data_IF_536283706334
#
_entry.id   IF_536283706334
#
_cell.length_a   1.000
_cell.length_b   1.000
_cell.length_c   1.000
_cell.angle_alpha   90.00
_cell.angle_beta   90.00
_cell.angle_gamma   90.00
#
_symmetry.space_group_name_H-M   'P 1'
#
loop_
_entity.id
_entity.type
_entity.pdbx_description
1 polymer ?
#
# COMPACT_ATOMS: atom_id res chain seq x y z
N UNK A 1 -1.16 0.12 -5.21
CA UNK A 1 -0.01 1.23 -4.89
C UNK A 1 0.81 0.03 -4.07
N UNK A 2 1.83 0.34 -4.60
CA UNK A 2 2.66 -0.41 -3.52
C UNK A 2 3.20 0.11 -2.10
N UNK A 3 3.34 -0.88 -1.52
CA UNK A 3 3.40 -0.70 0.30
C UNK A 3 4.74 0.74 0.00
N UNK A 4 5.66 -0.04 -0.12
CA UNK A 4 6.97 1.20 -0.22
C UNK A 4 6.30 2.56 -0.88
N UNK A 5 5.76 2.44 -2.38
CA UNK A 5 5.16 3.54 -2.91
C UNK A 5 4.58 4.74 -1.67
N UNK A 6 3.68 3.65 -0.83
CA UNK A 6 2.82 4.39 -0.13
C UNK A 6 3.71 5.34 1.30
N UNK A 7 4.45 4.60 1.76
CA UNK A 7 5.38 4.87 2.73
C UNK A 7 5.60 6.75 2.04
N UNK A 8 6.05 6.40 0.68
CA UNK A 8 7.32 7.16 0.46
C UNK A 8 6.15 8.83 0.29
N UNK A 9 4.87 8.42 0.00
CA UNK A 9 3.85 9.75 -0.40
C UNK A 9 3.41 9.66 1.36
N UNK A 10 3.17 9.05 1.89
CA UNK A 10 3.33 9.55 3.37
C UNK A 10 4.09 10.38 4.05
N UNK A 11 5.71 10.28 3.30
CA UNK A 11 6.58 10.98 4.39
C UNK A 11 6.50 12.32 3.67
N UNK A 12 6.71 12.11 2.26
CA UNK A 12 6.30 13.79 1.48
C UNK A 12 5.36 14.57 1.90
N UNK A 13 3.84 13.81 2.10
CA UNK A 13 3.02 14.14 3.02
C UNK A 13 3.04 14.94 3.67
N UNK A 14 4.08 14.43 5.15
CA UNK A 14 4.12 14.72 6.18
C UNK A 14 5.01 16.22 6.08
N UNK A 15 6.22 15.87 4.92
CA UNK A 15 6.88 17.25 4.89
C UNK A 15 6.12 18.37 4.17
N UNK A 16 5.11 18.33 3.75
CA UNK A 16 4.42 19.63 3.23
C UNK A 16 3.49 19.89 4.76
N UNK A 17 3.41 19.05 5.53
CA UNK A 17 2.57 19.28 6.79
C UNK A 17 3.23 20.11 7.76
N UNK A 18 4.34 20.11 7.96
CA UNK A 18 5.95 20.77 8.47
C UNK A 18 6.29 22.12 7.71
N UNK A 19 5.95 22.11 6.88
CA UNK A 19 6.23 23.36 5.46
C UNK A 19 5.11 24.33 5.81
N UNK A 20 4.16 23.20 6.07
CA UNK A 20 2.47 24.35 6.00
C UNK A 20 2.14 24.87 7.73
N UNK A 21 2.79 24.08 8.48
CA UNK A 21 2.84 24.19 9.72
C UNK A 21 3.54 25.23 10.55
N UNK A 22 4.49 25.48 9.96
CA UNK A 22 5.66 26.38 10.24
C UNK A 22 5.34 27.55 9.54
N UNK A 23 4.70 27.91 8.70
CA UNK A 23 4.73 28.95 7.57
C UNK A 23 2.99 29.34 8.19
N UNK A 24 1.89 28.67 9.11
CA UNK A 24 0.67 29.21 9.81
C UNK A 24 1.25 29.66 10.61
N UNK A 25 2.53 28.87 11.55
CA UNK A 25 2.78 29.04 12.99
C UNK A 25 3.52 31.43 12.67
N UNK A 26 4.30 30.63 11.80
CA UNK A 26 5.32 32.14 11.29
C UNK A 26 4.01 33.23 11.20
N UNK A 27 2.88 32.97 10.34
CA UNK A 27 2.31 33.92 9.62
C UNK A 27 1.06 34.03 11.07
N UNK A 28 0.49 33.64 10.96
CA UNK A 28 -0.73 33.73 12.00
C UNK A 28 -0.12 34.21 13.85
N UNK A 29 1.10 33.96 14.05
CA UNK A 29 1.27 33.85 15.16
C UNK A 29 1.16 35.92 15.75
N UNK A 30 0.37 36.20 16.70
CA UNK A 30 0.73 37.73 17.19
C UNK A 30 2.03 37.85 18.14
N UNK A 31 2.43 38.95 17.69
CA UNK A 31 3.74 38.94 18.47
C UNK A 31 3.30 39.64 20.23
N UNK A 32 4.49 39.07 20.76
CA UNK A 32 3.81 39.14 22.49
C UNK A 32 4.51 40.45 22.68
N UNK A 33 3.95 41.35 23.95
CA UNK A 33 4.55 42.06 24.64
C UNK A 33 5.76 41.87 25.03
N UNK A 34 6.81 42.35 25.23
CA UNK A 34 8.15 42.33 26.07
C UNK A 34 7.78 42.70 27.38
N UNK A 35 7.21 44.14 27.21
CA UNK A 35 6.94 45.21 28.19
C UNK A 35 5.34 45.45 28.28
N UNK A 36 4.53 46.02 29.37
CA UNK A 36 3.39 46.34 29.39
C UNK A 36 3.28 47.76 29.30
N UNK A 37 4.95 48.62 29.43
CA UNK A 37 4.74 49.49 29.50
C UNK A 37 5.03 50.07 28.11
N UNK A 38 5.45 49.83 27.50
CA UNK A 38 5.72 49.89 25.73
C UNK A 38 4.88 48.70 25.08
N UNK A 39 3.61 49.79 24.61
CA UNK A 39 2.46 49.37 23.62
C UNK A 39 3.14 49.01 22.01
N UNK A 40 3.00 47.46 22.14
CA UNK A 40 3.57 47.02 20.20
C UNK A 40 3.60 47.88 19.30
N UNK A 41 4.83 48.37 18.79
CA UNK A 41 4.67 49.39 17.65
C UNK A 41 4.27 48.74 16.54
N UNK A 42 4.45 47.82 16.46
CA UNK A 42 3.77 47.10 14.92
C UNK A 42 2.33 45.74 15.11
N UNK A 43 1.53 46.03 15.02
CA UNK A 43 0.63 45.18 15.09
C UNK A 43 0.68 44.59 13.81
N UNK A 44 0.85 43.22 13.65
CA UNK A 44 0.82 42.00 12.70
C UNK A 44 -0.21 42.06 12.29
N UNK A 45 -0.88 42.50 10.88
CA UNK A 45 -2.24 42.56 10.44
C UNK A 45 -2.83 40.97 9.93
N UNK A 46 -1.88 40.14 9.87
CA UNK A 46 -2.41 38.81 9.87
C UNK A 46 -2.12 37.97 11.10
N UNK A 47 -2.02 38.86 12.46
CA UNK A 47 -2.48 37.70 13.09
C UNK A 47 -3.55 37.12 13.62
N UNK A 48 -3.55 35.78 13.94
CA UNK A 48 -5.21 35.76 14.73
C UNK A 48 -5.28 35.88 15.87
N UNK A 49 -6.27 35.90 16.52
CA UNK A 49 -6.47 35.98 18.24
C UNK A 49 -6.19 34.67 18.69
N UNK A 50 -6.04 34.83 19.72
CA UNK A 50 -5.66 33.13 20.58
C UNK A 50 -6.90 32.32 20.77
N UNK A 51 -7.86 32.80 20.38
CA UNK A 51 -9.18 32.15 20.23
C UNK A 51 -9.07 31.39 19.38
N UNK A 52 -8.92 31.25 18.08
CA UNK A 52 -8.54 31.13 16.67
C UNK A 52 -7.30 30.42 16.20
N UNK A 53 -6.35 31.07 17.03
CA UNK A 53 -5.00 30.40 16.87
C UNK A 53 -4.34 29.30 17.69
N UNK A 54 -4.79 29.07 18.82
CA UNK A 54 -4.99 27.94 19.89
C UNK A 54 -5.21 26.23 19.44
N UNK A 55 -6.84 26.67 19.04
CA UNK A 55 -7.25 25.66 18.42
C UNK A 55 -6.78 24.99 16.96
N UNK A 56 -6.81 25.70 16.49
CA UNK A 56 -6.03 25.64 14.67
C UNK A 56 -4.56 24.81 15.08
N UNK A 57 -3.96 25.44 15.51
CA UNK A 57 -2.39 25.00 16.05
C UNK A 57 -2.86 23.58 16.96
N UNK A 58 -3.67 23.24 17.69
CA UNK A 58 -3.76 21.80 18.09
C UNK A 58 -4.37 20.67 17.33
N UNK A 59 -4.67 21.70 16.07
CA UNK A 59 -5.19 20.52 15.42
C UNK A 59 -4.55 20.58 14.05
N UNK A 60 -3.62 20.85 13.38
CA UNK A 60 -2.31 21.20 13.17
C UNK A 60 -1.42 19.81 13.94
N UNK A 61 -1.25 19.74 15.12
CA UNK A 61 -0.54 19.05 15.94
C UNK A 61 -0.88 17.71 16.04
N UNK A 62 -2.33 17.75 16.26
CA UNK A 62 -2.89 16.02 15.70
C UNK A 62 -2.92 15.60 15.08
N UNK A 63 -3.48 16.19 13.70
CA UNK A 63 -3.06 15.41 12.11
C UNK A 63 -1.32 15.30 12.08
N UNK A 64 -0.34 16.04 12.58
CA UNK A 64 1.11 15.76 12.39
C UNK A 64 1.12 14.46 13.59
N UNK A 65 0.80 14.68 14.46
CA UNK A 65 0.82 13.02 15.56
C UNK A 65 0.22 11.68 14.77
N UNK A 66 -1.04 11.87 14.31
CA UNK A 66 -2.05 11.24 13.39
C UNK A 66 -0.53 10.46 12.30
N UNK A 67 -0.63 11.46 11.49
CA UNK A 67 0.28 10.85 10.02
C UNK A 67 1.62 10.23 10.77
N UNK A 68 2.42 10.66 12.05
CA UNK A 68 3.48 9.65 12.22
C UNK A 68 3.40 8.41 12.68
N UNK A 69 1.74 8.10 13.31
CA UNK A 69 1.13 6.77 13.91
C UNK A 69 1.20 5.91 12.19
N UNK A 70 0.18 6.97 11.24
CA UNK A 70 -0.13 6.10 9.71
C UNK A 70 1.33 5.50 9.34
N UNK A 71 2.34 6.35 9.58
CA UNK A 71 3.79 5.99 8.93
C UNK A 71 4.23 5.22 10.12
N UNK A 72 4.51 5.05 11.11
CA UNK A 72 4.67 3.81 12.09
C UNK A 72 3.94 2.56 11.20
N UNK A 73 2.83 2.55 11.46
CA UNK A 73 1.98 1.17 11.29
C UNK A 73 2.43 0.67 9.83
N UNK A 74 2.27 1.66 9.04
CA UNK A 74 2.69 1.22 7.15
C UNK A 74 4.30 0.27 7.05
N UNK A 75 5.21 1.04 8.14
CA UNK A 75 6.31 0.42 8.43
C UNK A 75 5.91 -0.88 9.38
N UNK A 76 5.30 -1.37 9.61
CA UNK A 76 5.18 -2.60 10.76
C UNK A 76 4.58 -3.56 9.32
N UNK A 77 3.76 -2.92 8.44
CA UNK A 77 2.90 -3.80 7.26
C UNK A 77 4.07 -4.10 5.87
N UNK A 78 5.19 -3.21 5.94
CA UNK A 78 6.42 -3.05 5.22
C UNK A 78 6.36 -5.33 4.71
N UNK A 79 6.24 -5.41 3.26
CA UNK A 79 6.38 -6.73 3.35
C UNK A 79 8.45 -7.24 3.04
N UNK A 80 8.93 -8.23 3.48
CA UNK A 80 9.92 -8.56 3.66
C UNK A 80 10.78 -8.10 4.88
N UNK A 81 10.15 -7.36 5.76
CA UNK A 81 11.23 -6.60 6.67
C UNK A 81 11.13 -7.35 8.16
N UNK A 82 10.86 -8.82 7.65
CA UNK A 82 11.19 -10.09 9.22
C UNK A 82 12.20 -10.68 9.01
N UNK A 83 12.35 -10.75 7.13
CA UNK A 83 13.02 -11.94 6.58
C UNK A 83 14.51 -11.21 6.08
N UNK A 84 15.36 -11.81 6.60
CA UNK A 84 16.64 -11.93 5.46
C UNK A 84 16.85 -12.03 4.38
N UNK A 85 17.78 -11.51 3.55
CA UNK A 85 17.67 -11.86 2.22
C UNK A 85 17.90 -13.83 1.23
N UNK A 86 18.66 -14.14 2.36
CA UNK A 86 18.45 -15.29 1.96
C UNK A 86 17.92 -16.25 2.44
N UNK A 87 17.10 -16.06 3.73
CA UNK A 87 15.41 -16.36 3.49
C UNK A 87 14.43 -15.84 2.64
N UNK A 88 14.39 -14.95 1.80
CA UNK A 88 13.52 -14.38 0.73
C UNK A 88 14.09 -15.19 -0.41
N UNK A 89 15.26 -15.26 -0.92
CA UNK A 89 15.89 -15.91 -1.67
C UNK A 89 15.19 -17.82 -2.06
N UNK A 90 15.56 -18.00 -0.75
CA UNK A 90 15.22 -19.56 -0.38
C UNK A 90 13.86 -20.13 -0.55
N UNK A 91 12.66 -18.63 -0.02
CA UNK A 91 11.32 -18.67 0.01
C UNK A 91 10.91 -18.90 -1.92
N UNK A 92 12.08 -17.94 -2.65
CA UNK A 92 11.33 -17.87 -4.15
C UNK A 92 12.41 -19.06 -4.94
N UNK A 93 13.15 -19.84 -3.97
CA UNK A 93 13.47 -20.97 -4.95
C UNK A 93 12.62 -22.46 -4.94
N UNK A 94 12.05 -22.31 -3.68
CA UNK A 94 10.80 -23.20 -2.90
C UNK A 94 9.89 -23.21 -3.82
N UNK A 95 9.41 -21.90 -4.12
CA UNK A 95 7.80 -21.66 -5.10
C UNK A 95 8.21 -21.35 -6.04
N UNK A 96 9.76 -21.43 -6.90
CA UNK A 96 10.07 -22.05 -7.96
C UNK A 96 9.65 -23.58 -8.17
N UNK A 97 10.21 -24.39 -7.58
CA UNK A 97 10.21 -25.78 -7.62
C UNK A 97 8.77 -26.18 -7.17
N UNK A 98 8.19 -26.11 -6.52
CA UNK A 98 6.46 -26.02 -6.75
C UNK A 98 5.66 -25.52 -7.53
N UNK A 99 6.08 -24.31 -8.29
CA UNK A 99 5.18 -24.03 -9.53
C UNK A 99 5.57 -24.85 -10.79
N UNK A 100 6.59 -25.44 -10.73
CA UNK A 100 7.47 -26.29 -11.84
C UNK A 100 6.70 -28.04 -11.43
N UNK A 101 6.63 -28.56 -10.03
CA UNK A 101 5.78 -29.67 -10.51
C UNK A 101 4.35 -29.36 -10.43
N UNK A 102 3.60 -28.16 -10.23
CA UNK A 102 2.07 -27.81 -10.55
C UNK A 102 2.19 -27.81 -12.28
N UNK A 103 2.83 -27.50 -12.60
CA UNK A 103 3.02 -26.98 -14.02
C UNK A 103 3.33 -28.24 -14.74
N UNK A 104 4.19 -29.26 -13.96
CA UNK A 104 4.06 -30.84 -14.60
C UNK A 104 2.78 -31.43 -14.80
N UNK A 105 2.07 -31.63 -13.46
CA UNK A 105 0.83 -31.70 -12.89
C UNK A 105 -0.18 -31.50 -13.58
N UNK A 106 -0.13 -29.54 -14.23
CA UNK A 106 -1.12 -29.91 -15.07
C UNK A 106 -0.85 -30.41 -16.76
N UNK A 107 -0.13 -30.22 -16.57
CA UNK A 107 0.57 -30.79 -18.75
C UNK A 107 0.23 -32.36 -18.32
N UNK A 108 -0.07 -32.88 -17.34
CA UNK A 108 0.07 -34.51 -17.56
C UNK A 108 -1.56 -34.87 -17.50
N UNK A 109 -2.12 -33.86 -16.85
CA UNK A 109 -4.12 -33.57 -16.84
C UNK A 109 -4.42 -33.82 -18.33
N UNK A 110 -3.90 -32.45 -18.89
CA UNK A 110 -4.03 -31.50 -19.80
C UNK A 110 -3.79 -32.98 -20.84
N UNK A 111 -2.62 -33.51 -21.20
CA UNK A 111 -2.86 -34.89 -21.84
C UNK A 111 -3.20 -35.89 -21.73
N UNK A 112 -4.00 -36.23 -20.61
CA UNK A 112 -4.69 -37.14 -20.19
C UNK A 112 -6.49 -36.76 -20.81
N UNK A 113 -6.70 -35.68 -20.63
CA UNK A 113 -7.80 -35.19 -21.30
C UNK A 113 -7.69 -35.06 -22.63
N UNK A 114 -6.58 -34.63 -23.68
CA UNK A 114 -6.80 -34.84 -24.67
C UNK A 114 -6.86 -36.01 -25.75
N UNK A 115 -6.11 -37.27 -24.45
CA UNK A 115 -6.23 -38.47 -25.02
C UNK A 115 -7.68 -39.03 -24.93
N UNK A 116 -8.29 -38.72 -23.60
CA UNK A 116 -9.80 -39.24 -23.56
C UNK A 116 -10.40 -38.64 -24.48
N UNK A 117 -10.60 -37.32 -24.70
CA UNK A 117 -10.95 -37.05 -25.90
C UNK A 117 -11.00 -37.33 -27.47
N UNK A 118 -9.50 -37.94 -27.61
CA UNK A 118 -9.75 -38.54 -29.00
C UNK A 118 -10.02 -39.68 -28.92
N UNK A 119 -10.34 -40.85 -27.62
CA UNK A 119 -11.02 -41.96 -28.16
C UNK A 119 -12.14 -42.25 -28.07
N UNK A 120 -12.94 -41.06 -27.43
CA UNK A 120 -14.58 -40.72 -27.61
C UNK A 120 -15.29 -40.72 -28.77
N UNK A 121 -14.59 -40.19 -29.91
CA UNK A 121 -15.04 -40.66 -30.88
C UNK A 121 -14.93 -41.79 -32.09
N UNK A 122 -13.66 -42.52 -31.56
CA UNK A 122 -14.04 -43.94 -32.09
C UNK A 122 -14.77 -44.73 -31.75
N UNK A 123 -15.67 -44.93 -30.87
CA UNK A 123 -16.89 -45.76 -30.14
C UNK A 123 -18.01 -45.10 -30.31
N UNK A 124 -17.68 -44.11 -31.80
CA UNK A 124 -19.39 -43.74 -32.24
C UNK A 124 -19.44 -44.57 -33.29
N UNK A 125 -18.66 -44.90 -34.16
CA UNK A 125 -18.18 -45.72 -35.19
C UNK A 125 -18.18 -47.19 -35.25
N UNK A 126 -18.79 -48.03 -34.05
CA UNK A 126 -18.59 -49.94 -34.56
C UNK A 126 -19.80 -50.07 -33.96
N UNK A 127 -21.06 -49.79 -33.35
CA UNK A 127 -22.44 -50.02 -33.46
C UNK A 127 -23.20 -50.09 -34.79
N UNK A 128 -22.81 -49.54 -35.83
CA UNK A 128 -24.16 -50.16 -37.45
C UNK A 128 -23.06 -50.89 -38.40
N UNK A 129 -22.86 -51.82 -38.02
CA UNK A 129 -22.18 -53.01 -38.77
C UNK A 129 -23.40 -54.29 -38.77
N UNK A 130 -23.57 -54.68 -37.56
CA UNK A 130 -24.26 -56.12 -37.71
C UNK A 130 -26.08 -56.22 -37.60
N UNK A 131 -26.30 -55.45 -38.39
CA UNK A 131 -28.26 -55.96 -38.80
C UNK A 131 -28.09 -55.61 -40.59
N UNK A 132 -27.46 -56.32 -41.30
CA UNK A 132 -28.11 -56.85 -42.74
C UNK A 132 -27.02 -58.01 -43.67
N UNK A 133 -27.77 -58.98 -42.96
CA UNK A 133 -27.58 -60.47 -43.72
C UNK A 133 -28.58 -61.05 -43.23
N UNK A 134 -30.10 -61.14 -44.70
CA UNK A 134 -31.21 -61.79 -44.32
C UNK A 134 -32.14 -60.95 -45.19
#
# INVERSE_FOLDING_TARGET
MDRVTQLQDSIDAMARMFTNSIHYVHEKSAMAELNKDMPVAQQKMQAEPPEVFRPNMQELVTDLVKKAKEIDALIEVLPGIKHTEDDQIKTLQDLEEENKSAHEDYELAFREMESRGSSGKGDSNVTDDSRRTE
#
